data_IF_187256330996
#
_entry.id   IF_187256330996
#
_cell.length_a   1.000
_cell.length_b   1.000
_cell.length_c   1.000
_cell.angle_alpha   90.00
_cell.angle_beta   90.00
_cell.angle_gamma   90.00
#
_symmetry.space_group_name_H-M   'P 1'
#
loop_
_entity.id
_entity.type
_entity.pdbx_description
1 polymer ?
#
# COMPACT_ATOMS: atom_id res chain seq x y z
N UNK A 1 -21.09 -30.82 -2.59
CA UNK A 1 -20.54 -29.61 -3.39
C UNK A 1 -19.73 -28.46 -2.95
N UNK A 2 -20.57 -27.90 -1.20
CA UNK A 2 -19.61 -26.67 -0.88
C UNK A 2 -18.61 -27.02 -0.40
N UNK A 3 -18.11 -28.01 -0.22
CA UNK A 3 -16.53 -28.07 0.43
C UNK A 3 -15.04 -27.57 -0.25
N UNK A 4 -15.75 -27.81 -1.84
CA UNK A 4 -14.24 -27.68 -3.42
C UNK A 4 -14.62 -26.08 -3.40
N UNK A 5 -16.02 -25.24 -2.62
CA UNK A 5 -15.88 -23.87 -2.81
C UNK A 5 -15.08 -23.24 -1.96
N UNK A 6 -15.15 -23.96 -0.47
CA UNK A 6 -14.46 -23.28 0.70
C UNK A 6 -12.84 -23.56 0.47
N UNK A 7 -12.14 -25.01 -0.50
CA UNK A 7 -10.74 -25.03 -0.35
C UNK A 7 -10.22 -23.96 -1.34
N UNK A 8 -10.87 -23.57 -2.24
CA UNK A 8 -10.37 -22.56 -3.09
C UNK A 8 -10.58 -21.26 -3.06
N UNK A 9 -11.30 -20.60 -1.57
CA UNK A 9 -11.40 -19.76 -0.92
C UNK A 9 -10.59 -19.47 -0.25
N UNK A 10 -10.16 -20.35 0.64
CA UNK A 10 -8.70 -20.70 1.70
C UNK A 10 -7.37 -20.50 0.83
N UNK A 11 -7.17 -20.65 0.08
CA UNK A 11 -5.58 -20.77 -1.10
C UNK A 11 -6.06 -19.07 -1.64
N UNK A 12 -6.86 -18.92 -2.39
CA UNK A 12 -6.97 -17.51 -2.60
C UNK A 12 -6.60 -16.24 -1.85
N UNK A 13 -6.99 -16.78 -0.82
CA UNK A 13 -6.66 -15.49 0.56
C UNK A 13 -5.20 -15.67 1.38
N UNK A 14 -4.79 -16.89 1.15
CA UNK A 14 -2.93 -16.87 1.07
C UNK A 14 -2.54 -16.26 0.15
N UNK A 15 -3.00 -16.38 -1.22
CA UNK A 15 -2.30 -15.52 -1.95
C UNK A 15 -2.10 -13.46 -1.72
N UNK A 16 -3.52 -13.58 -1.39
CA UNK A 16 -3.86 -12.01 -1.17
C UNK A 16 -3.00 -11.71 0.18
N UNK A 17 -3.24 -12.40 1.06
CA UNK A 17 -2.24 -12.02 2.16
C UNK A 17 -0.72 -12.00 2.09
N UNK A 18 0.00 -12.74 1.40
CA UNK A 18 1.36 -13.10 1.26
C UNK A 18 1.29 -11.37 0.15
N UNK A 19 0.59 -11.11 -0.50
CA UNK A 19 0.82 -9.86 -1.35
C UNK A 19 0.68 -8.68 -0.87
N UNK A 20 -0.45 -8.80 0.23
CA UNK A 20 -0.70 -7.49 1.38
C UNK A 20 0.57 -7.42 2.16
N UNK A 21 1.19 -8.54 2.64
CA UNK A 21 2.39 -8.40 3.30
C UNK A 21 3.59 -7.76 2.67
N UNK A 22 3.81 -8.67 1.49
CA UNK A 22 4.93 -8.10 0.89
C UNK A 22 4.90 -6.07 0.06
N UNK A 23 3.91 -5.81 0.09
CA UNK A 23 3.42 -4.70 -0.11
C UNK A 23 3.45 -3.82 0.77
N UNK A 24 3.15 -4.18 2.12
CA UNK A 24 3.58 -3.71 3.36
C UNK A 24 4.82 -3.72 3.67
N UNK A 25 5.36 -4.78 3.66
CA UNK A 25 7.13 -4.59 3.83
C UNK A 25 7.60 -3.56 2.89
N UNK A 26 7.32 -3.36 1.62
CA UNK A 26 7.77 -2.64 0.61
C UNK A 26 7.57 -1.28 1.09
N UNK A 27 6.37 -0.97 1.70
CA UNK A 27 5.91 0.48 1.75
C UNK A 27 6.79 0.61 3.62
N UNK A 28 7.09 -0.63 4.33
CA UNK A 28 7.89 0.19 5.55
C UNK A 28 8.91 0.57 5.31
N UNK A 29 10.04 -0.09 4.25
CA UNK A 29 11.21 -0.51 3.97
C UNK A 29 11.03 1.32 2.91
N UNK A 30 10.27 1.73 2.12
CA UNK A 30 10.32 3.34 1.72
C UNK A 30 10.14 4.21 2.94
N UNK A 31 9.12 4.33 4.17
CA UNK A 31 9.24 4.81 5.26
C UNK A 31 10.37 4.69 5.86
N UNK A 32 10.97 3.97 6.31
CA UNK A 32 12.11 3.77 7.05
C UNK A 32 13.02 4.62 6.22
N UNK A 33 13.07 4.87 5.01
CA UNK A 33 13.90 5.37 4.30
C UNK A 33 13.96 6.47 4.34
N UNK A 34 12.43 6.90 3.90
CA UNK A 34 12.52 8.25 3.51
C UNK A 34 12.66 9.15 5.67
N UNK A 35 11.95 8.32 6.73
CA UNK A 35 12.14 8.66 7.88
C UNK A 35 14.42 9.26 8.02
N UNK A 36 15.06 8.18 7.44
CA UNK A 36 16.40 7.95 7.61
C UNK A 36 17.03 9.40 6.65
N UNK A 37 16.32 10.14 6.00
CA UNK A 37 16.46 10.96 4.90
C UNK A 37 16.43 12.06 5.31
N UNK A 38 15.18 12.31 5.95
CA UNK A 38 14.44 13.89 6.50
C UNK A 38 15.04 13.97 7.42
N UNK A 39 15.60 12.77 8.66
CA UNK A 39 16.57 13.42 9.84
C UNK A 39 17.69 13.62 9.55
N UNK A 40 18.31 13.24 8.69
CA UNK A 40 20.26 13.53 7.71
C UNK A 40 19.75 14.69 6.88
N UNK A 41 18.75 15.41 6.48
CA UNK A 41 18.36 16.28 6.10
C UNK A 41 18.67 17.75 7.06
N UNK A 42 17.68 17.18 8.14
CA UNK A 42 17.76 18.39 9.42
C UNK A 42 19.13 18.59 9.80
N UNK A 43 19.90 17.39 9.95
CA UNK A 43 21.00 17.37 10.73
C UNK A 43 22.52 17.75 9.69
N UNK A 44 22.48 17.92 8.49
CA UNK A 44 23.27 18.43 7.74
C UNK A 44 22.64 19.46 6.75
N UNK A 45 23.45 20.75 6.65
CA UNK A 45 23.20 21.95 5.63
C UNK A 45 23.63 21.42 4.33
N UNK A 46 24.00 20.97 4.19
CA UNK A 46 25.10 20.41 3.11
C UNK A 46 24.41 19.01 2.36
N UNK A 47 22.86 18.55 2.57
CA UNK A 47 22.50 17.06 2.51
C UNK A 47 21.42 17.41 0.97
N UNK A 48 22.59 17.28 0.12
CA UNK A 48 22.25 17.56 -1.14
C UNK A 48 20.76 16.79 -1.61
N UNK A 49 20.69 15.94 -1.25
CA UNK A 49 19.38 15.17 -1.61
C UNK A 49 18.48 14.35 -0.67
N UNK A 50 17.51 15.42 0.01
CA UNK A 50 16.37 14.94 0.59
C UNK A 50 15.42 13.70 0.35
N UNK A 51 14.37 13.76 0.71
CA UNK A 51 13.42 12.62 0.76
C UNK A 51 13.21 12.99 -0.93
N UNK A 52 12.91 12.23 -1.66
CA UNK A 52 12.50 12.30 -3.18
C UNK A 52 11.10 12.24 -3.45
N UNK A 53 10.89 12.78 -4.49
CA UNK A 53 9.28 12.58 -5.05
C UNK A 53 9.02 11.27 -5.75
N UNK A 54 10.20 10.84 -6.11
CA UNK A 54 10.00 9.31 -6.51
C UNK A 54 9.62 8.41 -5.24
N UNK A 55 10.41 8.47 -4.00
CA UNK A 55 10.44 7.80 -3.05
C UNK A 55 8.43 7.90 -2.24
N UNK A 56 8.67 9.50 -2.24
CA UNK A 56 7.13 9.52 -1.62
C UNK A 56 5.80 8.82 -2.67
N UNK A 57 6.16 8.78 -3.87
CA UNK A 57 5.02 8.46 -4.88
C UNK A 57 5.15 6.97 -4.85
N UNK A 58 6.62 6.44 -4.58
CA UNK A 58 6.11 5.11 -4.12
C UNK A 58 5.94 4.08 -3.19
N UNK A 59 6.59 5.27 -1.86
CA UNK A 59 5.53 4.64 -0.62
C UNK A 59 3.99 4.74 -0.69
N UNK A 60 3.34 5.59 -0.85
CA UNK A 60 1.88 5.76 -1.73
C UNK A 60 1.58 4.63 -2.22
N UNK A 61 1.83 4.60 -3.53
CA UNK A 61 1.45 3.89 -4.41
C UNK A 61 1.17 2.21 -3.79
N UNK A 62 2.99 1.98 -3.00
CA UNK A 62 2.18 0.24 -2.18
C UNK A 62 1.56 0.46 -1.37
N UNK A 63 1.41 1.54 -0.31
CA UNK A 63 0.16 1.58 0.35
C UNK A 63 -1.05 1.97 -0.22
N UNK A 64 -1.33 2.25 -0.91
CA UNK A 64 -2.65 2.15 -2.09
C UNK A 64 -2.67 0.34 -2.76
N UNK A 65 -1.69 -0.22 -3.34
CA UNK A 65 -1.70 -1.63 -3.38
C UNK A 65 -2.42 -2.04 -2.22
N UNK A 66 -1.79 -1.99 -1.13
CA UNK A 66 -1.86 -3.12 0.19
C UNK A 66 -3.70 -2.61 0.36
N UNK A 67 -4.16 -1.25 0.61
CA UNK A 67 -5.49 -1.37 0.78
C UNK A 67 -6.69 -2.03 -0.60
N UNK A 68 -5.89 -1.50 -2.12
CA UNK A 68 -6.70 -2.74 -2.69
C UNK A 68 -6.68 -4.15 -2.73
N UNK A 69 -6.20 -4.83 -2.26
CA UNK A 69 -5.64 -5.78 -1.70
C UNK A 69 -7.25 -6.31 -0.27
N UNK A 70 -7.16 -5.24 0.22
CA UNK A 70 -8.18 -5.29 1.44
C UNK A 70 -9.95 -5.11 0.50
N UNK A 71 -9.86 -4.29 -0.40
CA UNK A 71 -10.97 -4.10 -1.20
C UNK A 71 -11.31 -5.28 -1.75
N UNK A 72 -10.20 -6.03 -2.58
CA UNK A 72 -10.47 -7.20 -3.11
C UNK A 72 -11.08 -8.21 -2.30
N UNK A 73 -10.96 -8.53 -1.18
CA UNK A 73 -10.91 -9.32 -0.15
C UNK A 73 -12.59 -8.89 0.14
N UNK A 74 -12.53 -7.49 0.83
CA UNK A 74 -14.11 -7.35 1.33
C UNK A 74 -14.99 -7.65 0.07
N UNK A 75 -14.94 -7.26 -1.04
CA UNK A 75 -15.87 -7.68 -2.39
C UNK A 75 -15.90 -9.50 -2.35
N UNK A 76 -14.38 -9.93 -2.46
CA UNK A 76 -14.49 -11.78 -2.12
C UNK A 76 -15.82 -12.12 -0.68
N UNK A 77 -15.57 -11.98 0.08
CA UNK A 77 -16.18 -11.99 1.57
C UNK A 77 -17.74 -11.42 1.23
N UNK A 78 -18.02 -10.47 0.74
CA UNK A 78 -19.38 -9.73 1.03
C UNK A 78 -19.80 -8.88 1.76
N UNK A 79 -18.58 -8.73 2.80
CA UNK A 79 -18.44 -7.89 3.72
C UNK A 79 -18.12 -6.77 3.32
N UNK A 80 -19.10 -5.39 2.97
CA UNK A 80 -19.24 -4.14 2.56
C UNK A 80 -18.91 -3.19 3.69
N UNK A 81 -18.70 -3.20 5.29
CA UNK A 81 -18.15 -2.43 5.91
C UNK A 81 -17.41 -2.02 5.74
N UNK A 82 -17.10 -0.20 5.78
CA UNK A 82 -16.09 0.83 5.56
C UNK A 82 -15.88 0.56 3.85
N UNK A 83 -16.11 -0.54 2.78
CA UNK A 83 -15.71 -0.30 1.65
C UNK A 83 -16.16 0.75 0.60
N UNK A 84 -16.92 2.00 0.55
CA UNK A 84 -16.73 2.49 0.02
C UNK A 84 -16.07 3.80 0.38
N UNK A 85 -15.64 3.66 1.91
CA UNK A 85 -14.42 4.97 2.12
C UNK A 85 -13.58 4.17 2.30
N UNK A 86 -12.65 2.56 2.02
CA UNK A 86 -11.72 2.31 1.64
C UNK A 86 -11.37 2.57 0.16
N UNK A 87 -12.64 2.59 -0.63
CA UNK A 87 -12.14 2.83 -2.04
C UNK A 87 -11.94 3.95 -2.56
N UNK A 88 -12.61 5.31 -1.95
CA UNK A 88 -12.52 6.46 -1.38
C UNK A 88 -11.06 6.75 -1.61
N UNK A 89 -10.54 6.12 -0.10
CA UNK A 89 -9.11 6.62 -0.27
C UNK A 89 -8.11 6.26 -0.58
N UNK A 90 -8.65 4.41 -1.26
CA UNK A 90 -7.39 4.03 -1.91
C UNK A 90 -7.56 4.82 -3.24
N UNK A 91 -8.39 5.43 -3.78
CA UNK A 91 -8.43 6.38 -5.06
C UNK A 91 -7.90 7.75 -4.95
N UNK A 92 -7.58 8.53 -3.79
CA UNK A 92 -6.75 9.39 -3.91
C UNK A 92 -5.76 9.09 -3.61
N UNK A 93 -5.23 7.79 -2.62
CA UNK A 93 -3.52 7.77 -2.92
C UNK A 93 -2.76 7.72 -3.96
N UNK A 94 -3.62 6.39 -5.09
CA UNK A 94 -3.28 6.79 -6.12
C UNK A 94 -3.21 7.86 -6.98
N UNK A 95 -4.41 8.78 -6.98
CA UNK A 95 -4.11 10.23 -7.46
C UNK A 95 -2.97 10.92 -6.84
N UNK A 96 -3.02 10.95 -5.91
CA UNK A 96 -1.91 11.82 -4.74
C UNK A 96 -0.59 11.12 -5.67
N UNK A 97 -0.42 10.16 -5.27
CA UNK A 97 1.09 9.13 -5.68
C UNK A 97 1.27 9.47 -7.14
N UNK A 98 0.63 9.43 -7.80
CA UNK A 98 0.58 10.19 -9.67
C UNK A 98 1.05 11.44 -9.78
N UNK A 99 -0.11 12.54 -9.22
CA UNK A 99 0.86 14.12 -8.93
C UNK A 99 2.12 14.12 -8.68
N UNK A 100 2.54 13.33 -7.62
CA UNK A 100 4.05 13.71 -6.27
C UNK A 100 4.95 13.31 -7.60
N UNK A 101 4.60 12.77 -9.17
CA UNK A 101 5.77 11.89 -9.86
C UNK A 101 5.22 12.83 -11.30
N UNK A 102 4.41 13.91 -11.78
CA UNK A 102 4.12 14.63 -12.59
C UNK A 102 4.96 16.07 -12.44
#
# INVERSE_FOLDING_TARGET
MTSKLQGNFRNKNKYLLTLKVLFNAVALFFSLQIIYLSVSALSSPNAENGVTGPMLSGLLFFLALSNAMNLIEMKMTKEKKHFKLLLIVTGCMFFVSIYILL
#
